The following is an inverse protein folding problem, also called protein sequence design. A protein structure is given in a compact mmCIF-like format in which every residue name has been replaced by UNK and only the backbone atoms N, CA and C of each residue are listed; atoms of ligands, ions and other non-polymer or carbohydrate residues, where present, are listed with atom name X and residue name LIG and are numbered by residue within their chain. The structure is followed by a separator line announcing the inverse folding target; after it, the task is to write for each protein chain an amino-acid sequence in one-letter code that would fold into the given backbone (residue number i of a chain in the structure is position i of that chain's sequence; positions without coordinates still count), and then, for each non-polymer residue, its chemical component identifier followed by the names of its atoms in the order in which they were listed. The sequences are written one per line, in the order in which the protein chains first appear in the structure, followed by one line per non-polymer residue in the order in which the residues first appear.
data_IF_453214029467
#
_entry.id   IF_453214029467
#
_cell.length_a   1.000
_cell.length_b   1.000
_cell.length_c   1.000
_cell.angle_alpha   90.00
_cell.angle_beta   90.00
_cell.angle_gamma   90.00
#
_symmetry.space_group_name_H-M   'P 1'
#
loop_
_entity.id
_entity.type
_entity.pdbx_description
1 polymer ?
#
# COMPACT_ATOMS: atom_id res chain seq x y z
N UNK A 1 16.13 -12.98 20.90
CA UNK A 1 15.49 -13.63 19.92
C UNK A 1 15.77 -12.79 18.48
N UNK A 2 16.64 -13.16 17.83
CA UNK A 2 17.12 -12.86 16.52
C UNK A 2 16.37 -12.52 15.40
N UNK A 3 16.19 -11.55 15.26
CA UNK A 3 14.82 -11.29 14.24
C UNK A 3 15.54 -12.49 13.04
N UNK A 4 14.43 -13.06 12.25
CA UNK A 4 14.57 -13.70 11.14
C UNK A 4 15.34 -12.63 10.02
N UNK A 5 16.60 -13.29 9.31
CA UNK A 5 16.70 -12.55 8.38
C UNK A 5 15.64 -12.72 6.75
N UNK A 6 15.37 -11.69 7.24
CA UNK A 6 13.81 -12.06 5.86
C UNK A 6 14.69 -11.96 4.85
N UNK A 7 14.45 -12.83 4.29
CA UNK A 7 15.41 -12.70 2.58
C UNK A 7 14.38 -11.86 1.64
N UNK A 8 15.53 -10.69 1.29
CA UNK A 8 15.01 -10.11 0.65
C UNK A 8 13.81 -10.33 -0.92
N UNK A 9 12.89 -9.69 -0.82
CA UNK A 9 12.10 -10.13 -2.36
C UNK A 9 12.97 -10.00 -3.40
N UNK A 10 12.62 -11.29 -4.64
CA UNK A 10 13.63 -11.37 -5.58
C UNK A 10 12.96 -11.22 -6.63
N UNK A 11 13.55 -9.97 -7.30
CA UNK A 11 12.91 -8.96 -8.52
C UNK A 11 14.01 -8.70 -9.81
N UNK A 12 14.13 -10.45 -10.34
CA UNK A 12 15.23 -10.58 -11.68
C UNK A 12 15.04 -9.56 -12.56
N UNK A 13 13.55 -9.96 -12.89
CA UNK A 13 13.21 -9.31 -14.11
C UNK A 13 12.18 -7.71 -13.93
N UNK A 14 12.08 -7.15 -15.24
CA UNK A 14 10.51 -6.45 -15.05
C UNK A 14 9.72 -6.75 -15.19
N UNK A 15 9.15 -8.28 -15.15
CA UNK A 15 7.83 -8.84 -15.15
C UNK A 15 7.64 -9.14 -13.86
N UNK A 16 8.28 -9.96 -12.79
CA UNK A 16 8.32 -9.35 -11.77
C UNK A 16 8.26 -8.22 -10.65
N UNK A 17 8.43 -7.16 -11.41
CA UNK A 17 8.60 -6.18 -11.03
C UNK A 17 7.27 -5.42 -11.08
N UNK A 18 6.56 -5.85 -12.52
CA UNK A 18 5.53 -5.43 -12.99
C UNK A 18 4.04 -6.22 -11.49
N UNK A 19 4.62 -6.90 -11.25
CA UNK A 19 3.57 -8.38 -10.56
C UNK A 19 3.44 -7.27 -9.30
N UNK A 20 4.65 -7.11 -8.27
CA UNK A 20 4.50 -6.78 -7.24
C UNK A 20 3.79 -5.35 -7.29
N UNK A 21 4.12 -4.39 -8.11
CA UNK A 21 3.48 -2.98 -8.29
C UNK A 21 1.98 -2.97 -8.57
N UNK A 22 1.60 -4.21 -9.06
CA UNK A 22 0.60 -4.56 -9.66
C UNK A 22 0.04 -5.08 -7.97
N UNK A 23 0.42 -5.50 -7.54
CA UNK A 23 -0.32 -6.22 -5.98
C UNK A 23 -0.44 -4.97 -5.13
N UNK A 24 0.93 -4.07 -5.20
CA UNK A 24 0.63 -3.22 -4.34
C UNK A 24 -0.29 -1.96 -5.07
N UNK A 25 -0.62 -1.75 -5.83
CA UNK A 25 -1.90 -1.05 -6.42
C UNK A 25 -2.99 -1.75 -6.14
N UNK A 26 -3.51 -3.30 -6.10
CA UNK A 26 -4.13 -3.59 -5.26
C UNK A 26 -4.55 -3.76 -3.77
N UNK A 27 -3.65 -3.59 -3.17
CA UNK A 27 -3.40 -3.50 -1.77
C UNK A 27 -3.50 -1.78 -1.73
N UNK A 28 -3.04 -0.84 -2.38
CA UNK A 28 -3.18 0.80 -2.08
C UNK A 28 -4.94 0.82 -2.04
N UNK A 29 -5.36 0.15 -3.01
CA UNK A 29 -6.79 0.47 -3.65
C UNK A 29 -7.95 -0.35 -2.10
N UNK A 30 -7.13 -1.51 -1.51
CA UNK A 30 -8.18 -1.93 -1.05
C UNK A 30 -8.46 -1.89 -0.25
N UNK A 31 -6.91 -0.69 0.91
CA UNK A 31 -6.90 0.04 2.30
C UNK A 31 -8.19 1.53 1.63
N UNK A 32 -7.50 1.98 0.79
CA UNK A 32 -8.59 2.84 0.54
C UNK A 32 -9.95 2.93 0.89
N UNK A 33 -10.83 1.68 0.15
CA UNK A 33 -11.75 1.51 0.14
C UNK A 33 -12.13 0.91 1.75
N UNK A 34 -11.89 0.15 2.32
CA UNK A 34 -11.28 0.10 3.79
C UNK A 34 -11.51 1.33 4.94
N UNK A 35 -10.68 2.13 4.39
CA UNK A 35 -10.84 3.65 5.43
C UNK A 35 -11.91 4.23 5.05
N UNK A 36 -12.98 4.80 3.83
CA UNK A 36 -13.71 4.76 3.04
C UNK A 36 -14.94 4.39 3.87
N UNK A 37 -15.06 3.24 3.64
CA UNK A 37 -15.98 2.37 4.31
C UNK A 37 -16.39 2.61 5.62
N UNK A 38 -15.54 2.78 6.25
CA UNK A 38 -15.62 2.69 7.93
C UNK A 38 -15.82 4.70 8.30
N UNK A 39 -15.05 5.68 7.52
CA UNK A 39 -15.43 6.61 7.55
C UNK A 39 -17.16 7.09 7.30
N UNK A 40 -17.98 6.46 6.17
CA UNK A 40 -18.88 6.44 6.19
C UNK A 40 -19.83 5.61 6.98
N UNK A 41 -19.33 4.58 7.32
CA UNK A 41 -20.99 4.25 8.07
C UNK A 41 -20.68 4.83 10.19
N UNK A 42 -20.19 5.64 10.33
CA UNK A 42 -20.38 6.92 11.21
C UNK A 42 -21.13 7.51 10.75
N UNK A 43 -22.27 7.84 12.16
CA UNK A 43 -23.49 8.58 11.66
C UNK A 43 -23.09 9.78 11.54
N UNK A 44 -23.96 10.51 10.57
CA UNK A 44 -23.93 12.08 10.10
C UNK A 44 -25.00 13.11 10.95
N UNK A 45 -26.12 12.72 10.94
CA UNK A 45 -27.07 13.45 12.03
C UNK A 45 -28.03 12.17 12.80
N UNK A 46 -28.43 13.03 13.90
CA UNK A 46 -29.50 11.82 14.72
C UNK A 46 -29.21 13.06 15.90
N UNK A 47 -30.28 13.17 16.11
CA UNK A 47 -31.37 13.80 17.26
C UNK A 47 -30.70 13.22 18.68
N UNK A 48 -30.14 12.07 18.88
CA UNK A 48 -29.54 11.25 20.23
C UNK A 48 -28.23 11.70 20.33
N UNK A 49 -27.26 12.62 19.47
CA UNK A 49 -25.87 13.04 20.36
C UNK A 49 -26.18 14.19 20.48
N UNK A 50 -25.25 14.33 21.53
CA UNK A 50 -24.27 15.72 22.34
C UNK A 50 -23.82 16.72 21.21
N UNK A 51 -24.04 18.22 21.39
CA UNK A 51 -23.08 18.80 20.26
C UNK A 51 -21.36 18.28 20.54
N UNK A 52 -20.85 17.83 21.52
CA UNK A 52 -19.71 17.46 21.94
C UNK A 52 -19.20 16.19 21.08
N UNK A 53 -20.33 15.27 21.09
CA UNK A 53 -20.18 13.81 20.22
C UNK A 53 -19.86 14.32 18.63
N UNK A 54 -21.41 15.08 18.58
CA UNK A 54 -21.18 15.56 16.91
C UNK A 54 -19.88 16.24 16.62
N UNK A 55 -19.11 17.03 17.27
CA UNK A 55 -17.98 17.42 16.93
C UNK A 55 -16.48 16.19 17.16
N UNK A 56 -17.09 15.71 17.61
CA UNK A 56 -15.37 14.23 18.50
C UNK A 56 -15.73 13.32 16.90
N UNK A 57 -17.23 12.83 16.48
CA UNK A 57 -17.36 12.23 15.38
C UNK A 57 -17.19 12.70 13.84
N UNK A 58 -17.32 13.96 13.97
CA UNK A 58 -16.96 14.70 12.67
C UNK A 58 -15.27 14.94 12.57
N UNK A 59 -14.98 14.85 13.57
CA UNK A 59 -12.99 14.94 13.67
C UNK A 59 -12.96 13.70 13.49
N UNK A 60 -13.01 12.56 13.67
CA UNK A 60 -12.84 11.06 13.43
C UNK A 60 -13.10 11.12 12.37
N UNK A 61 -14.46 11.52 11.66
CA UNK A 61 -14.44 10.91 10.06
C UNK A 61 -13.60 11.77 9.33
N UNK A 62 -13.06 13.09 9.99
CA UNK A 62 -11.92 13.94 9.05
C UNK A 62 -10.76 13.22 8.89
N UNK A 63 -10.25 12.77 10.31
CA UNK A 63 -8.88 12.05 10.70
C UNK A 63 -8.78 10.17 9.82
N UNK A 64 -9.71 9.33 9.36
CA UNK A 64 -9.86 8.08 8.15
C UNK A 64 -10.18 9.10 6.82
N UNK A 65 -11.04 9.98 6.86
CA UNK A 65 -10.77 10.28 5.13
C UNK A 65 -9.37 10.71 4.72
N UNK A 66 -8.82 11.32 5.96
CA UNK A 66 -7.19 12.21 5.45
C UNK A 66 -6.13 10.90 5.03
N UNK A 67 -6.48 9.43 6.10
CA UNK A 67 -5.72 8.40 5.78
C UNK A 67 -6.09 7.97 4.08
N UNK A 68 -7.20 7.74 3.93
CA UNK A 68 -7.89 7.42 2.75
C UNK A 68 -7.50 8.28 2.07
N UNK A 69 -7.50 9.58 1.44
CA UNK A 69 -6.29 10.52 1.20
C UNK A 69 -5.02 9.97 0.35
N UNK A 70 -4.58 10.19 1.55
CA UNK A 70 -2.90 9.47 1.45
C UNK A 70 -3.07 8.09 0.74
N UNK A 71 -3.71 7.15 0.91
CA UNK A 71 -4.35 5.70 -0.01
C UNK A 71 -3.71 6.16 -1.17
N UNK A 72 -4.78 7.01 -1.58
CA UNK A 72 -5.25 7.81 -2.98
C UNK A 72 -3.91 8.28 -3.96
N UNK A 73 -3.24 8.70 -2.85
CA UNK A 73 -2.35 9.14 -3.61
C UNK A 73 -1.21 7.97 -3.69
N UNK A 74 -0.78 7.20 -2.86
CA UNK A 74 0.26 6.11 -2.91
C UNK A 74 -0.51 5.17 -4.18
N UNK A 75 -1.91 4.83 -4.36
CA UNK A 75 -2.42 4.12 -5.38
C UNK A 75 -1.85 5.10 -6.58
N UNK A 76 -2.29 6.81 -7.09
CA UNK A 76 -1.32 7.64 -8.03
C UNK A 76 0.25 7.20 -8.18
N UNK A 77 0.86 7.06 -7.22
CA UNK A 77 2.42 6.97 -7.44
C UNK A 77 2.88 5.51 -7.58
N UNK A 78 1.82 4.48 -7.36
CA UNK A 78 2.28 2.87 -8.04
C UNK A 78 1.46 2.85 -9.37
N UNK A 79 0.34 3.58 -9.90
CA UNK A 79 -0.26 3.73 -10.86
C UNK A 79 1.56 4.42 -11.78
N UNK A 80 1.88 5.28 -11.53
CA UNK A 80 3.34 6.21 -11.93
C UNK A 80 4.37 5.42 -12.11
N UNK A 81 4.38 4.73 -11.03
CA UNK A 81 5.83 3.88 -11.56
C UNK A 81 5.69 2.68 -12.25
N UNK A 82 4.34 1.93 -12.41
CA UNK A 82 3.78 0.88 -13.19
C UNK A 82 4.28 1.48 -14.61
N UNK A 83 3.21 2.83 -14.92
CA UNK A 83 3.85 3.23 -15.96
C UNK A 83 4.86 3.57 -16.96
N UNK A 84 5.77 4.17 -15.37
CA UNK A 84 6.92 4.39 -15.90
C UNK A 84 7.84 3.47 -16.68
N UNK A 85 7.74 1.99 -15.93
CA UNK A 85 8.25 1.35 -16.56
C UNK A 85 7.27 0.44 -18.16
N UNK A 86 6.30 1.22 -18.80
CA UNK A 86 5.87 0.96 -19.71
C UNK A 86 4.80 -0.29 -19.19
N UNK A 87 4.29 -0.55 -18.27
CA UNK A 87 3.42 -1.14 -18.12
C UNK A 87 1.64 -0.56 -17.78
N UNK A 88 0.94 -0.94 -17.97
CA UNK A 88 -0.55 -0.71 -18.09
C UNK A 88 -0.95 0.24 -16.39
N UNK A 89 -1.57 0.66 -16.26
CA UNK A 89 -2.68 0.71 -14.89
C UNK A 89 -3.11 0.15 -14.26
N UNK A 90 -3.00 -0.58 -13.45
CA UNK A 90 -3.08 -1.38 -12.28
C UNK A 90 -4.94 -1.52 -11.46
N UNK A 91 -5.49 -0.48 -11.75
CA UNK A 91 -6.82 -0.63 -11.05
C UNK A 91 -7.81 -1.49 -10.44
N UNK A 92 -7.67 -2.76 -10.85
CA UNK A 92 -8.39 -3.98 -10.60
C UNK A 92 -7.80 -4.45 -9.42
N UNK A 93 -8.49 -4.92 -8.71
CA UNK A 93 -8.54 -5.56 -6.91
C UNK A 93 -9.64 -6.23 -6.87
N UNK A 94 -9.32 -7.59 -6.01
CA UNK A 94 -10.52 -8.76 -5.48
C UNK A 94 -11.59 -8.23 -5.04
N UNK A 95 -12.73 -8.96 -5.43
CA UNK A 95 -13.69 -8.02 -4.48
C UNK A 95 -13.91 -8.84 -3.40
N UNK A 96 -14.18 -8.11 -2.30
CA UNK A 96 -14.64 -7.96 -1.03
C UNK A 96 -15.46 -8.48 -0.32
N UNK A 97 -15.77 -9.10 0.85
CA UNK A 97 -14.71 -10.08 1.66
C UNK A 97 -13.38 -10.81 0.70
N UNK A 98 -12.10 -10.47 1.33
CA UNK A 98 -10.97 -11.72 0.50
C UNK A 98 -11.07 -12.99 0.82
N UNK A 99 -10.71 -14.04 0.22
CA UNK A 99 -10.34 -15.03 0.82
C UNK A 99 -9.06 -15.21 1.60
N UNK A 100 -9.08 -15.96 2.24
CA UNK A 100 -8.04 -15.95 3.25
C UNK A 100 -6.41 -16.68 2.13
N UNK A 101 -5.52 -16.17 2.47
CA UNK A 101 -4.29 -16.69 1.34
C UNK A 101 -4.07 -15.66 0.31
N UNK A 102 -5.13 -14.95 -0.05
CA UNK A 102 -4.79 -13.99 -0.84
C UNK A 102 -3.58 -13.09 -1.01
N UNK A 103 -3.63 -12.35 0.25
CA UNK A 103 -2.56 -11.61 0.92
C UNK A 103 -1.47 -12.13 1.99
N UNK A 104 -0.02 -11.63 1.95
CA UNK A 104 0.16 -12.43 3.37
C UNK A 104 -0.85 -12.29 4.66
N UNK A 105 -0.38 -13.38 5.69
CA UNK A 105 -1.49 -13.82 6.87
C UNK A 105 -1.15 -12.34 7.48
N UNK A 106 -0.18 -11.89 7.53
CA UNK A 106 -0.55 -10.35 8.49
C UNK A 106 -1.22 -8.76 7.80
N UNK A 107 -1.45 -9.58 6.47
CA UNK A 107 -2.43 -8.15 5.58
C UNK A 107 -3.45 -8.74 5.03
N UNK A 108 -5.14 -8.44 6.15
CA UNK A 108 -6.07 -8.57 5.89
C UNK A 108 -6.71 -7.28 5.82
N UNK A 109 -7.49 -7.25 4.58
CA UNK A 109 -8.12 -6.23 3.76
C UNK A 109 -9.85 -6.88 4.05
N UNK A 110 -10.56 -5.81 5.14
CA UNK A 110 -12.08 -6.28 5.20
C UNK A 110 -12.81 -4.93 4.73
N UNK A 111 -14.13 -4.79 4.38
CA UNK A 111 -15.46 -3.88 5.01
C UNK A 111 -15.40 -3.88 6.31
N UNK A 112 -14.82 -3.36 6.88
CA UNK A 112 -15.78 -2.85 8.23
C UNK A 112 -16.26 -1.39 9.10
N UNK A 113 -17.67 -1.70 9.48
CA UNK A 113 -18.40 -0.42 9.90
C UNK A 113 -17.03 0.40 11.11
N UNK A 114 -16.94 1.33 11.48
CA UNK A 114 -16.36 2.06 12.44
C UNK A 114 -16.19 1.55 13.75
N UNK A 115 -15.56 0.86 14.11
CA UNK A 115 -15.86 0.61 15.76
C UNK A 115 -14.29 0.41 16.26
N UNK A 116 -14.05 0.54 17.52
CA UNK A 116 -12.57 0.19 18.14
C UNK A 116 -11.75 -0.88 17.72
N UNK A 117 -12.54 -2.37 17.72
CA UNK A 117 -11.91 -3.20 16.63
C UNK A 117 -11.04 -2.45 15.16
N UNK A 118 -11.94 -1.97 14.84
CA UNK A 118 -11.14 -1.35 13.16
C UNK A 118 -10.36 -0.85 13.21
N UNK A 119 -10.46 0.14 14.32
CA UNK A 119 -9.51 1.17 14.74
C UNK A 119 -8.20 0.66 14.60
N UNK A 120 -7.92 -0.30 15.46
CA UNK A 120 -7.15 -1.30 16.23
C UNK A 120 -6.39 -1.86 14.46
N UNK A 121 -7.04 -2.67 14.12
CA UNK A 121 -7.11 -2.95 12.52
C UNK A 121 -6.41 -2.46 11.83
N UNK A 122 -6.63 -0.81 11.56
CA UNK A 122 -5.55 -0.49 11.05
C UNK A 122 -4.37 0.18 11.60
N UNK A 123 -4.21 0.41 12.69
CA UNK A 123 -2.96 0.56 13.32
C UNK A 123 -2.64 -0.79 13.41
N UNK A 124 -2.96 -1.70 13.43
CA UNK A 124 -1.93 -2.95 13.10
C UNK A 124 -1.42 -2.98 11.52
N UNK A 125 -2.08 -2.62 10.73
CA UNK A 125 -1.63 -2.60 9.24
C UNK A 125 -0.35 -1.46 9.14
N UNK A 126 -0.65 -0.59 9.67
CA UNK A 126 0.05 0.61 9.56
C UNK A 126 1.36 0.53 10.33
N UNK A 127 2.00 -0.16 10.92
CA UNK A 127 3.08 -1.12 11.90
C UNK A 127 4.29 -0.79 11.45
N UNK A 128 4.69 0.09 11.76
CA UNK A 128 6.29 -0.36 11.14
C UNK A 128 7.18 -1.36 10.83
N UNK A 129 7.14 -1.81 10.02
CA UNK A 129 8.48 -2.97 10.40
C UNK A 129 9.26 -3.55 11.03
N UNK A 130 10.02 -2.83 11.84
CA UNK A 130 10.72 -3.07 13.03
C UNK A 130 10.04 -3.11 14.38
N UNK A 131 9.01 -3.55 14.53
CA UNK A 131 8.51 -3.59 15.23
C UNK A 131 7.21 -5.36 15.31
N UNK A 132 8.21 -6.18 15.07
CA UNK A 132 8.01 -7.47 15.27
C UNK A 132 7.63 -7.77 16.79
N UNK A 133 6.43 -7.38 17.36
CA UNK A 133 5.88 -8.42 18.17
C UNK A 133 4.38 -7.71 18.73
N UNK A 134 3.47 -7.26 17.86
CA UNK A 134 1.96 -6.47 18.04
C UNK A 134 1.13 -7.96 18.35
N UNK A 135 0.28 -8.28 19.05
CA UNK A 135 -0.74 -9.48 19.02
C UNK A 135 -1.54 -9.42 17.73
N UNK A 136 -1.89 -10.62 16.86
CA UNK A 136 -2.02 -10.71 16.02
C UNK A 136 -3.83 -10.67 15.83
N UNK A 137 -4.18 -10.31 14.63
CA UNK A 137 -5.40 -10.14 14.08
C UNK A 137 -5.99 -11.72 15.18
N UNK A 138 -7.74 -11.43 15.79
CA UNK A 138 -8.12 -12.31 16.20
C UNK A 138 -8.58 -13.26 15.18
N UNK A 139 -8.99 -12.54 13.58
CA UNK A 139 -9.33 -13.40 12.23
C UNK A 139 -8.35 -14.00 11.94
N UNK A 140 -7.07 -13.88 12.45
CA UNK A 140 -5.41 -14.70 11.60
C UNK A 140 -6.00 -16.45 11.34
N UNK A 141 -5.60 -16.48 10.07
CA UNK A 141 -5.59 -17.98 9.95
C UNK A 141 -4.27 -17.97 9.28
N UNK A 142 -3.47 -19.31 9.76
CA UNK A 142 -2.10 -19.21 9.31
C UNK A 142 -2.50 -19.86 8.16
N UNK A 143 -2.35 -19.61 6.68
CA UNK A 143 -2.38 -19.44 5.22
C UNK A 143 -1.15 -19.33 4.55
N UNK A 144 0.18 -19.60 4.76
CA UNK A 144 0.87 -19.35 3.83
C UNK A 144 0.60 -19.66 2.80
N UNK A 145 1.05 -18.42 1.87
CA UNK A 145 0.74 -18.66 0.07
C UNK A 145 1.37 -19.68 -0.09
N UNK A 146 1.41 -20.05 -1.39
CA UNK A 146 2.67 -21.17 -1.62
C UNK A 146 3.24 -20.70 -2.86
N UNK A 147 4.34 -20.74 -1.96
CA UNK A 147 5.73 -20.36 -2.81
C UNK A 147 6.09 -20.96 -3.97
N UNK A 148 6.24 -20.48 -5.25
CA UNK A 148 6.65 -21.63 -6.39
C UNK A 148 7.72 -21.17 -6.23
N UNK A 149 8.87 -22.39 -5.99
CA UNK A 149 10.65 -22.02 -6.30
C UNK A 149 10.52 -21.35 -7.91
N UNK A 150 11.53 -20.56 -8.47
CA UNK A 150 12.01 -19.86 -9.73
C UNK A 150 11.23 -20.34 -11.09
N UNK A 151 10.59 -19.70 -10.77
CA UNK A 151 9.80 -20.12 -11.74
C UNK A 151 10.50 -18.69 -12.61
N UNK A 152 10.02 -18.93 -14.38
CA UNK A 152 10.41 -17.80 -15.62
C UNK A 152 9.05 -17.22 -15.21
N UNK A 153 8.36 -17.43 -14.59
CA UNK A 153 6.77 -16.41 -14.95
C UNK A 153 6.63 -15.88 -13.41
N UNK A 154 6.11 -14.48 -13.24
CA UNK A 154 6.23 -13.88 -12.32
C UNK A 154 5.09 -14.26 -10.92
N UNK A 155 5.61 -14.14 -9.80
CA UNK A 155 4.94 -15.03 -8.56
C UNK A 155 4.69 -14.13 -7.35
N UNK A 156 3.36 -14.67 -6.27
CA UNK A 156 3.52 -14.12 -5.24
C UNK A 156 4.73 -14.24 -4.35
N UNK A 157 5.15 -13.27 -3.70
CA UNK A 157 6.31 -13.58 -2.78
C UNK A 157 5.53 -12.96 -1.33
N UNK A 158 5.81 -13.91 -0.20
CA UNK A 158 5.72 -13.38 1.20
C UNK A 158 6.30 -12.28 1.24
N UNK A 159 5.70 -11.44 2.19
CA UNK A 159 6.11 -10.07 3.27
C UNK A 159 5.37 -9.91 4.22
N UNK A 160 5.61 -9.31 5.50
CA UNK A 160 4.84 -9.18 6.26
C UNK A 160 4.11 -7.62 6.79
N UNK A 161 4.94 -6.93 6.29
CA UNK A 161 4.54 -5.22 6.31
C UNK A 161 4.32 -4.92 4.53
N UNK A 162 3.64 -4.13 4.52
CA UNK A 162 3.49 -3.35 2.97
C UNK A 162 4.76 -2.22 2.82
N UNK A 163 5.46 -1.73 4.10
CA UNK A 163 6.87 -1.76 3.93
C UNK A 163 7.94 -2.53 3.16
N UNK A 164 8.04 -3.64 3.76
CA UNK A 164 8.95 -4.65 3.31
C UNK A 164 8.57 -4.96 1.68
N UNK A 165 7.09 -4.87 1.26
CA UNK A 165 6.95 -5.39 -0.05
C UNK A 165 7.43 -3.57 -0.86
N UNK A 166 7.54 -2.49 -0.56
CA UNK A 166 7.58 -0.84 -1.25
C UNK A 166 9.47 -1.50 -1.20
N UNK A 167 10.32 -1.63 0.05
CA UNK A 167 11.58 -1.74 0.07
C UNK A 167 12.16 -2.57 -0.78
N UNK A 168 11.35 -4.18 -1.27
CA UNK A 168 11.53 -4.69 -2.24
C UNK A 168 11.31 -4.77 -3.64
N UNK A 169 10.49 -3.77 -3.99
CA UNK A 169 10.21 -2.79 -5.12
C UNK A 169 10.89 -1.94 -5.67
N UNK A 170 11.59 -1.52 -4.51
CA UNK A 170 12.86 -0.47 -4.68
C UNK A 170 14.56 -1.18 -4.81
N UNK A 171 14.47 -2.15 -4.24
CA UNK A 171 15.45 -3.33 -4.65
C UNK A 171 15.28 -3.67 -6.39
N UNK A 172 14.22 -3.75 -6.46
CA UNK A 172 14.25 -4.33 -7.87
C UNK A 172 14.35 -2.93 -8.64
N UNK A 173 14.08 -2.05 -8.78
CA UNK A 173 14.66 -1.11 -9.31
C UNK A 173 15.95 -0.55 -9.48
N UNK A 174 16.48 -0.65 -8.48
CA UNK A 174 17.99 -0.19 -8.28
C UNK A 174 18.54 -1.18 -8.78
N UNK A 175 18.47 -2.71 -8.94
CA UNK A 175 19.21 -3.81 -9.56
C UNK A 175 18.75 -3.93 -11.29
N UNK A 176 17.33 -3.61 -11.68
CA UNK A 176 16.85 -3.26 -12.87
C UNK A 176 17.39 -2.07 -13.57
N UNK A 177 18.21 -1.18 -13.18
CA UNK A 177 18.54 0.05 -13.81
C UNK A 177 20.01 0.13 -13.50
N UNK A 178 20.69 -0.42 -12.52
CA UNK A 178 22.25 -1.29 -12.99
C UNK A 178 22.01 -2.23 -13.81
N UNK A 179 22.04 -2.98 -14.16
CA UNK A 179 21.73 -4.00 -15.48
C UNK A 179 21.33 -3.99 -16.84
N UNK A 180 19.74 -2.86 -16.79
CA UNK A 180 19.36 -2.84 -18.03
C UNK A 180 20.04 -0.90 -18.48
N UNK A 181 20.39 0.01 -17.60
CA UNK A 181 20.31 0.63 -17.79
C UNK A 181 19.09 1.70 -17.51
N UNK A 182 18.95 3.03 -17.24
CA UNK A 182 17.80 3.50 -16.97
C UNK A 182 16.82 3.96 -17.93
N UNK A 183 18.21 4.38 -19.19
CA UNK A 183 16.94 4.47 -20.55
C UNK A 183 16.39 3.50 -21.11
N UNK A 184 16.53 2.25 -20.97
CA UNK A 184 16.04 0.78 -21.21
C UNK A 184 14.76 0.55 -20.18
N UNK A 185 14.60 1.05 -18.23
CA UNK A 185 14.14 0.90 -17.79
C UNK A 185 12.51 1.48 -17.82
N UNK A 186 12.92 3.31 -17.83
CA UNK A 186 12.14 3.73 -17.90
C UNK A 186 11.57 4.35 -19.34
N UNK A 187 11.07 3.57 -19.74
CA UNK A 187 10.50 3.40 -21.35
C UNK A 187 8.66 4.13 -21.47
N UNK A 188 8.22 3.98 -20.61
CA UNK A 188 7.31 4.48 -20.48
C UNK A 188 7.10 6.05 -21.07
N UNK A 189 6.15 6.35 -21.33
CA UNK A 189 5.46 7.24 -21.97
C UNK A 189 5.22 8.72 -20.83
N UNK A 190 5.57 9.33 -20.99
CA UNK A 190 5.76 10.86 -19.86
C UNK A 190 3.96 11.35 -19.37
N UNK A 191 3.62 11.20 -20.70
CA UNK A 191 2.11 11.99 -21.06
C UNK A 191 1.08 11.25 -20.08
N UNK A 192 1.90 9.75 -19.87
CA UNK A 192 0.37 9.33 -18.98
C UNK A 192 0.92 9.06 -17.50
N UNK A 193 1.75 10.09 -16.96
CA UNK A 193 2.04 10.00 -15.36
C UNK A 193 0.94 11.23 -14.89
N UNK A 194 0.93 11.02 -13.71
CA UNK A 194 -0.05 11.91 -13.01
C UNK A 194 0.60 12.86 -12.54
N UNK A 195 0.82 14.00 -12.27
CA UNK A 195 1.09 14.99 -12.31
C UNK A 195 0.62 16.22 -11.03
N UNK A 196 1.01 16.76 -10.07
CA UNK A 196 0.66 17.73 -9.56
C UNK A 196 -0.29 18.68 -10.65
N UNK A 197 -0.35 19.10 -11.66
CA UNK A 197 -0.85 19.51 -12.74
C UNK A 197 -2.04 19.01 -13.51
N UNK A 198 -2.47 17.95 -13.05
CA UNK A 198 -3.44 17.32 -13.49
C UNK A 198 -4.04 17.20 -12.53
N UNK A 199 -3.81 16.63 -11.22
CA UNK A 199 -4.70 16.42 -9.48
C UNK A 199 -3.56 17.05 -8.34
N UNK A 200 -3.87 17.86 -7.95
CA UNK A 200 -2.77 18.92 -6.56
C UNK A 200 -3.14 18.02 -5.81
N UNK A 201 -3.05 16.64 -5.45
CA UNK A 201 -2.80 16.29 -4.44
C UNK A 201 -1.36 16.35 -3.58
N UNK A 202 -1.29 16.57 -2.39
CA UNK A 202 0.21 16.41 -1.51
C UNK A 202 0.89 15.49 -1.53
N UNK A 203 2.13 14.98 -2.69
CA UNK A 203 3.33 14.30 -2.39
C UNK A 203 2.76 13.61 -3.80
N UNK A 204 2.01 13.86 -4.58
CA UNK A 204 2.20 12.53 -6.11
C UNK A 204 2.82 13.88 -6.94
N UNK A 205 3.71 13.01 -7.63
CA UNK A 205 4.82 13.44 -8.76
C UNK A 205 4.77 12.42 -9.54
N UNK A 206 4.88 12.90 -10.92
CA UNK A 206 5.58 11.95 -11.92
C UNK A 206 7.21 10.92 -11.28
N UNK A 207 7.14 9.50 -12.04
CA UNK A 207 8.14 9.16 -12.07
C UNK A 207 8.58 8.81 -13.40
N UNK A 208 9.74 9.47 -13.58
CA UNK A 208 10.39 8.94 -14.79
C UNK A 208 12.00 8.66 -14.78
N UNK A 209 11.90 8.59 -13.64
CA UNK A 209 13.95 7.89 -13.83
C UNK A 209 14.27 7.00 -12.45
N UNK A 210 15.22 6.44 -12.14
CA UNK A 210 15.37 5.78 -10.64
C UNK A 210 15.18 6.45 -9.38
N UNK A 211 15.42 8.04 -9.60
CA UNK A 211 15.53 8.94 -8.76
C UNK A 211 14.14 9.21 -7.95
N UNK A 212 12.92 9.80 -9.04
CA UNK A 212 11.91 10.12 -8.56
C UNK A 212 11.05 8.57 -8.46
N UNK A 213 11.12 7.69 -8.93
CA UNK A 213 10.85 6.57 -7.99
C UNK A 213 11.29 6.22 -6.87
N UNK A 214 12.12 6.27 -6.60
CA UNK A 214 12.70 5.99 -4.85
C UNK A 214 12.01 7.12 -4.21
N UNK A 215 11.76 8.51 -4.83
CA UNK A 215 11.65 9.67 -3.70
C UNK A 215 9.84 9.13 -4.06
N UNK A 216 9.07 8.63 -5.06
CA UNK A 216 8.18 7.84 -4.70
C UNK A 216 7.40 6.27 -4.12
N UNK A 217 8.36 5.55 -3.55
CA UNK A 217 8.89 4.60 -3.19
C UNK A 217 8.96 4.94 -1.38
N UNK A 218 9.80 6.17 -1.13
CA UNK A 218 10.04 6.55 0.39
C UNK A 218 8.78 7.61 0.70
N UNK A 219 7.86 8.35 -0.33
CA UNK A 219 7.00 8.63 0.38
C UNK A 219 5.96 7.79 0.61
N UNK A 220 5.31 6.45 -0.18
CA UNK A 220 4.40 5.86 0.42
C UNK A 220 5.01 5.01 1.60
N UNK A 221 6.43 4.50 1.44
CA UNK A 221 6.10 3.90 3.03
C UNK A 221 6.52 4.64 4.35
N UNK A 222 6.59 5.92 4.60
CA UNK A 222 6.76 7.29 5.39
C UNK A 222 5.42 7.50 5.60
N UNK A 223 4.27 7.55 4.87
CA UNK A 223 2.86 7.80 5.13
C UNK A 223 2.41 6.38 5.37
N UNK A 224 2.95 5.45 4.81
CA UNK A 224 2.08 4.10 5.41
C UNK A 224 2.68 3.44 6.14
N UNK A 225 3.56 3.26 7.08
CA UNK A 225 4.54 3.02 8.19
C UNK A 225 3.93 3.90 9.41
N UNK A 226 3.62 5.01 8.84
CA UNK A 226 2.88 6.03 10.10
C UNK A 226 4.59 6.61 10.59
N UNK A 227 4.47 8.18 9.94
CA UNK A 227 5.81 8.32 9.59
C UNK A 227 5.34 8.81 11.53
N UNK A 228 6.39 8.46 12.04
CA UNK A 228 6.85 8.91 13.57
C UNK A 228 6.15 9.77 14.15
N UNK A 229 4.95 9.69 14.74
CA UNK A 229 4.18 10.45 15.25
C UNK A 229 4.60 11.77 15.51
N UNK A 230 4.18 13.17 15.09
CA UNK A 230 4.38 14.24 15.31
C UNK A 230 4.46 14.67 16.63
N UNK A 231 5.49 14.81 17.29
CA UNK A 231 5.15 15.57 18.69
C UNK A 231 4.58 16.93 18.98
#
# INVERSE_FOLDING_TARGET
MVAADEAPLHVPDREELIYLLSEAAELEHGLMCSYLFAAFSLKRDGADHTPAERAAVARWRASIRAVAIEEMVHLGLVMNLLASIGAAPHLQRPNLPLAPGFYPPEVTIALRPFSAATIEHFVFLERPSEQDGGDADPDRRENQRPRRPRQLVASAQDYTTVGQLYRGIEAGFEYLAGTLGEERLFLGDRRVQVGPSLLALEGLHEVTDLASARMAIERIIEQGEGARGLA
#
